data_IF_759283336280
#
_entry.id   IF_759283336280
#
_cell.length_a   1.000
_cell.length_b   1.000
_cell.length_c   1.000
_cell.angle_alpha   90.00
_cell.angle_beta   90.00
_cell.angle_gamma   90.00
#
_symmetry.space_group_name_H-M   'P 1'
#
loop_
_entity.id
_entity.type
_entity.pdbx_description
1 polymer ?
#
# COMPACT_ATOMS: atom_id res chain seq x y z
N UNK A 1 -9.29 14.72 -14.32
CA UNK A 1 -9.38 14.75 -13.26
C UNK A 1 -7.61 14.69 -12.65
N UNK A 2 -8.19 16.00 -12.18
CA UNK A 2 -6.88 16.41 -11.09
C UNK A 2 -7.57 16.52 -9.79
N UNK A 3 -6.62 15.21 -9.14
CA UNK A 3 -7.21 15.45 -7.24
C UNK A 3 -5.50 15.73 -6.50
N UNK A 4 -5.24 16.49 -5.96
CA UNK A 4 -4.43 16.69 -5.16
C UNK A 4 -2.97 17.44 -6.09
N UNK A 5 -3.00 18.55 -6.78
CA UNK A 5 -2.21 19.60 -6.37
C UNK A 5 -3.16 21.07 -6.20
N UNK A 6 -3.63 21.13 -5.27
CA UNK A 6 -3.88 22.79 -4.78
C UNK A 6 -2.26 23.84 -5.25
N UNK A 7 -2.41 23.43 -6.93
CA UNK A 7 -1.06 23.86 -7.12
C UNK A 7 -1.09 25.64 -7.63
N UNK A 8 -0.30 26.79 -7.72
CA UNK A 8 0.06 27.82 -8.18
C UNK A 8 1.56 28.42 -8.20
N UNK A 9 2.27 27.24 -7.52
CA UNK A 9 3.58 28.02 -7.61
C UNK A 9 4.34 26.76 -8.11
N UNK A 10 4.73 26.80 -9.75
CA UNK A 10 5.18 26.00 -10.89
C UNK A 10 7.14 26.83 -10.77
N UNK A 11 7.75 25.91 -10.07
CA UNK A 11 9.32 26.51 -10.13
C UNK A 11 9.82 26.17 -11.66
N UNK A 12 10.12 27.19 -12.10
CA UNK A 12 10.61 26.98 -13.73
C UNK A 12 12.27 27.74 -14.11
N UNK A 13 13.49 27.07 -14.25
CA UNK A 13 14.79 27.74 -14.36
C UNK A 13 14.76 29.08 -15.58
N UNK A 14 14.80 29.82 -15.36
CA UNK A 14 14.83 31.19 -16.14
C UNK A 14 15.89 30.56 -17.08
N UNK A 15 15.87 30.96 -18.70
CA UNK A 15 16.74 30.78 -20.08
C UNK A 15 17.46 29.58 -20.18
N UNK A 16 16.44 28.31 -19.49
CA UNK A 16 16.25 26.91 -19.85
C UNK A 16 15.60 26.06 -20.87
N UNK A 17 15.76 25.22 -21.20
CA UNK A 17 14.87 24.35 -22.37
C UNK A 17 13.68 24.47 -21.94
N UNK A 18 13.41 24.41 -20.25
CA UNK A 18 11.97 23.89 -19.14
C UNK A 18 11.20 25.26 -19.86
N UNK A 19 11.53 26.30 -19.10
CA UNK A 19 11.03 27.77 -19.55
C UNK A 19 10.82 28.18 -20.97
N UNK A 20 11.33 27.87 -22.13
CA UNK A 20 11.14 27.82 -23.70
C UNK A 20 10.29 26.99 -23.86
N UNK A 21 9.84 25.48 -23.50
CA UNK A 21 9.08 24.72 -23.35
C UNK A 21 7.82 25.07 -22.98
N UNK A 22 7.79 25.51 -21.18
CA UNK A 22 6.90 26.50 -20.79
C UNK A 22 6.12 27.17 -21.78
N UNK A 23 6.60 28.33 -22.26
CA UNK A 23 6.36 29.62 -22.83
C UNK A 23 5.57 29.23 -24.33
N UNK A 24 5.93 28.30 -25.04
CA UNK A 24 5.46 27.95 -26.43
C UNK A 24 4.41 26.98 -26.45
N UNK A 25 4.61 26.30 -25.88
CA UNK A 25 3.10 25.08 -25.02
C UNK A 25 2.09 25.12 -24.31
N UNK A 26 2.72 25.60 -23.22
CA UNK A 26 1.83 25.89 -21.76
C UNK A 26 1.22 26.89 -22.20
N UNK A 27 1.84 28.12 -22.41
CA UNK A 27 1.19 29.76 -22.45
C UNK A 27 0.44 30.19 -23.47
N UNK A 28 0.81 29.45 -24.64
CA UNK A 28 -0.06 29.55 -26.04
C UNK A 28 -0.88 31.01 -26.39
N UNK A 29 -0.34 32.15 -26.25
CA UNK A 29 -0.39 33.28 -25.91
C UNK A 29 -1.06 34.23 -24.42
N UNK A 30 -1.33 32.98 -23.32
CA UNK A 30 -2.00 34.00 -21.73
C UNK A 30 -0.50 33.63 -21.30
N UNK A 31 -0.71 34.60 -20.15
CA UNK A 31 0.78 34.71 -19.14
C UNK A 31 -0.24 33.79 -17.94
N UNK A 32 0.82 33.06 -17.97
CA UNK A 32 0.98 32.02 -17.00
C UNK A 32 2.21 32.46 -15.53
N UNK A 33 2.02 32.79 -14.55
CA UNK A 33 2.47 32.82 -13.54
C UNK A 33 3.38 31.73 -12.88
N UNK A 34 4.71 31.97 -13.14
CA UNK A 34 5.62 30.63 -12.85
C UNK A 34 6.83 31.53 -12.11
N UNK A 35 7.05 30.68 -10.82
CA UNK A 35 8.40 30.63 -9.70
C UNK A 35 9.46 30.73 -10.47
N UNK A 36 10.34 31.84 -11.38
CA UNK A 36 11.57 32.13 -11.67
C UNK A 36 12.77 31.37 -11.04
N UNK A 37 13.28 30.49 -11.70
CA UNK A 37 14.90 30.20 -10.71
C UNK A 37 15.91 30.11 -11.32
N UNK A 38 16.62 31.18 -10.61
CA UNK A 38 18.29 31.36 -11.18
C UNK A 38 19.40 29.53 -11.81
N UNK A 39 19.44 29.23 -11.00
CA UNK A 39 19.79 27.71 -10.74
C UNK A 39 19.30 26.59 -10.68
N UNK A 40 19.20 25.51 -11.35
CA UNK A 40 18.61 23.96 -11.21
C UNK A 40 19.36 23.68 -10.28
N UNK A 41 20.03 23.63 -8.95
CA UNK A 41 20.13 23.12 -7.96
C UNK A 41 19.34 24.47 -6.95
N UNK A 42 18.84 25.12 -7.06
CA UNK A 42 18.10 26.07 -6.45
C UNK A 42 16.88 25.58 -6.10
N UNK A 43 16.21 24.78 -7.30
CA UNK A 43 14.94 24.11 -7.83
C UNK A 43 14.60 23.45 -6.72
N UNK A 44 15.93 22.44 -6.49
CA UNK A 44 15.37 20.81 -5.33
C UNK A 44 15.08 21.74 -3.71
N UNK A 45 16.10 22.83 -3.37
CA UNK A 45 16.34 23.59 -2.00
C UNK A 45 14.67 24.11 -2.18
N UNK A 46 14.37 24.74 -3.08
CA UNK A 46 13.04 25.37 -2.53
C UNK A 46 11.65 24.30 -2.79
N UNK A 47 11.76 23.80 -3.47
CA UNK A 47 11.17 22.32 -3.20
C UNK A 47 11.62 21.58 -2.07
N UNK A 48 12.10 21.47 -1.21
CA UNK A 48 12.16 20.76 -0.02
C UNK A 48 11.73 21.89 1.13
N UNK A 49 12.15 23.01 0.76
CA UNK A 49 11.66 24.57 1.61
C UNK A 49 9.92 24.28 1.42
N UNK A 50 9.33 23.87 0.71
CA UNK A 50 7.88 24.27 0.52
C UNK A 50 7.65 25.65 -0.53
N UNK A 51 8.77 26.39 -0.75
CA UNK A 51 8.74 27.47 -1.62
C UNK A 51 8.06 27.27 -3.08
N UNK A 52 7.96 26.00 -3.02
CA UNK A 52 7.80 25.82 -4.95
C UNK A 52 6.89 24.69 -4.59
N UNK A 53 5.95 23.88 -5.54
CA UNK A 53 4.87 23.17 -4.99
C UNK A 53 5.01 22.00 -6.13
N UNK A 54 5.99 22.02 -7.13
CA UNK A 54 6.22 21.52 -7.90
C UNK A 54 7.35 22.16 -9.30
N UNK A 55 8.21 21.14 -9.68
CA UNK A 55 9.10 21.96 -10.80
C UNK A 55 9.42 20.99 -12.23
N UNK A 56 9.92 21.63 -13.32
CA UNK A 56 10.14 20.79 -14.27
C UNK A 56 11.27 20.57 -14.29
N UNK A 57 12.05 19.09 -14.44
CA UNK A 57 13.01 19.14 -14.89
C UNK A 57 13.52 17.99 -15.54
N UNK A 58 14.17 17.58 -16.05
CA UNK A 58 14.57 16.55 -17.36
C UNK A 58 14.32 15.28 -16.38
N UNK A 59 14.20 14.07 -17.07
CA UNK A 59 13.79 12.82 -16.41
C UNK A 59 15.33 12.52 -15.74
N UNK A 60 16.21 12.25 -16.68
CA UNK A 60 17.27 12.02 -15.93
C UNK A 60 18.10 12.61 -14.94
N UNK A 61 17.75 13.53 -14.73
CA UNK A 61 17.86 14.49 -13.59
C UNK A 61 17.29 14.41 -12.45
N UNK A 62 16.15 14.28 -12.51
CA UNK A 62 15.14 14.33 -11.84
C UNK A 62 15.49 12.87 -11.00
N UNK A 63 15.53 11.74 -11.78
CA UNK A 63 15.78 10.60 -11.07
C UNK A 63 17.10 10.28 -10.54
N UNK A 64 18.16 10.92 -10.99
CA UNK A 64 19.38 10.90 -10.45
C UNK A 64 19.31 11.86 -8.82
N UNK A 65 18.89 13.01 -9.11
CA UNK A 65 18.60 13.77 -7.78
C UNK A 65 17.93 13.06 -6.66
N UNK A 66 16.64 12.56 -7.05
CA UNK A 66 15.66 11.73 -6.19
C UNK A 66 16.76 10.69 -5.19
N UNK A 67 17.55 10.23 -6.14
CA UNK A 67 18.13 8.96 -5.65
C UNK A 67 19.42 9.17 -4.92
N UNK A 68 19.73 10.15 -4.50
CA UNK A 68 20.97 11.30 -3.70
C UNK A 68 20.48 11.42 -2.35
N UNK A 69 21.13 10.88 -1.70
CA UNK A 69 20.69 11.35 -0.13
C UNK A 69 20.16 12.72 0.60
N UNK A 70 20.65 13.83 0.03
CA UNK A 70 20.01 14.88 0.24
C UNK A 70 18.70 15.26 -0.29
N UNK A 71 18.22 14.31 -1.48
CA UNK A 71 17.07 15.04 -1.95
C UNK A 71 15.69 13.55 -2.17
N UNK A 72 16.08 12.82 -1.19
CA UNK A 72 15.10 11.69 -0.89
C UNK A 72 13.95 11.72 -0.68
N UNK A 73 13.75 13.32 -0.34
CA UNK A 73 11.85 13.22 -0.05
C UNK A 73 11.47 13.76 -0.93
N UNK A 74 11.87 13.92 -2.16
CA UNK A 74 11.25 14.48 -3.80
C UNK A 74 11.00 13.28 -4.24
N UNK A 75 9.84 13.27 -5.26
CA UNK A 75 9.63 12.50 -6.23
C UNK A 75 9.27 12.62 -7.40
N UNK A 76 9.69 12.32 -8.33
CA UNK A 76 9.26 12.35 -9.68
C UNK A 76 7.43 12.10 -10.01
N UNK A 77 7.00 13.34 -10.14
CA UNK A 77 5.82 12.91 -10.48
C UNK A 77 4.94 13.24 -12.02
N UNK A 78 4.14 12.61 -11.93
CA UNK A 78 3.54 11.80 -13.73
C UNK A 78 4.78 11.62 -14.80
N UNK A 79 3.87 11.69 -16.11
CA UNK A 79 4.49 11.01 -17.51
C UNK A 79 5.92 12.15 -17.94
N UNK A 80 6.74 11.46 -18.36
CA UNK A 80 7.81 12.39 -18.80
C UNK A 80 7.30 12.71 -20.45
N UNK A 81 7.47 13.98 -20.62
CA UNK A 81 6.55 14.90 -21.44
C UNK A 81 8.02 15.71 -22.36
N UNK A 82 7.77 15.78 -23.22
CA UNK A 82 8.60 17.09 -24.13
C UNK A 82 9.90 15.52 -24.61
N UNK A 83 9.72 14.67 -24.89
CA UNK A 83 10.80 13.80 -25.43
C UNK A 83 11.86 14.67 -26.18
N UNK A 84 13.04 14.63 -25.36
CA UNK A 84 14.33 15.28 -26.39
C UNK A 84 15.65 14.08 -25.90
N UNK A 85 16.30 14.01 -26.85
CA UNK A 85 17.64 13.17 -26.44
C UNK A 85 18.32 13.63 -25.79
N UNK A 86 19.61 13.38 -25.72
CA UNK A 86 20.91 14.17 -25.40
C UNK A 86 22.06 13.94 -26.79
N UNK A 87 22.61 15.10 -27.06
CA UNK A 87 23.64 14.86 -28.19
C UNK A 87 24.50 15.34 -27.90
N UNK A 88 25.59 15.01 -28.91
CA UNK A 88 27.09 15.75 -28.87
C UNK A 88 26.97 16.66 -30.17
N UNK A 89 27.24 18.07 -30.01
CA UNK A 89 27.24 18.96 -31.31
C UNK A 89 28.43 19.30 -31.66
N UNK A 90 28.61 19.57 -32.98
CA UNK A 90 30.02 19.64 -33.56
C UNK A 90 30.15 20.62 -34.40
N UNK A 91 30.79 21.63 -35.26
CA UNK A 91 30.88 22.03 -35.95
C UNK A 91 30.55 22.33 -37.06
N UNK A 92 30.04 22.26 -37.79
CA UNK A 92 29.47 22.35 -39.46
C UNK A 92 30.79 21.45 -39.78
N UNK A 93 30.92 20.44 -40.71
CA UNK A 93 32.38 20.08 -41.66
C UNK A 93 33.31 19.93 -40.58
N UNK A 94 32.95 19.19 -39.30
CA UNK A 94 34.02 18.73 -38.66
C UNK A 94 34.37 17.06 -39.06
N UNK A 95 35.60 17.05 -39.60
CA UNK A 95 36.21 16.10 -40.54
C UNK A 95 36.02 14.47 -39.28
N UNK A 96 36.48 14.59 -37.85
CA UNK A 96 35.88 13.18 -37.04
C UNK A 96 35.10 13.01 -36.79
N UNK A 97 34.20 13.79 -37.26
CA UNK A 97 32.54 12.98 -36.78
C UNK A 97 31.96 11.79 -37.21
N UNK A 98 32.43 11.03 -38.48
CA UNK A 98 32.42 9.89 -38.69
C UNK A 98 32.83 8.77 -38.01
N UNK A 99 34.18 8.93 -37.34
CA UNK A 99 34.82 8.21 -36.48
C UNK A 99 34.73 8.13 -35.49
N UNK A 100 34.06 9.28 -34.80
CA UNK A 100 33.41 9.26 -33.65
C UNK A 100 32.06 8.78 -33.60
N UNK A 101 31.43 8.89 -34.40
CA UNK A 101 30.47 8.20 -34.34
C UNK A 101 30.67 6.41 -34.44
N UNK A 102 31.26 5.76 -35.33
CA UNK A 102 31.83 4.44 -35.27
C UNK A 102 32.63 4.17 -33.77
N UNK A 103 33.27 4.95 -33.16
CA UNK A 103 33.46 4.70 -31.81
C UNK A 103 32.30 4.41 -30.70
N UNK A 104 31.67 5.68 -30.93
CA UNK A 104 30.12 5.21 -30.04
C UNK A 104 29.35 4.01 -30.32
N UNK A 105 29.43 3.89 -31.73
CA UNK A 105 28.39 2.73 -31.92
C UNK A 105 29.27 1.38 -31.23
N UNK A 106 30.98 1.36 -31.53
CA UNK A 106 31.38 0.02 -30.57
C UNK A 106 31.42 0.19 -29.83
N UNK A 107 31.34 0.97 -28.66
CA UNK A 107 31.35 1.14 -27.32
C UNK A 107 29.54 0.80 -26.93
N UNK A 108 28.48 1.10 -27.37
CA UNK A 108 27.47 0.40 -27.76
C UNK A 108 27.15 -1.19 -27.67
N UNK A 109 27.67 -1.45 -28.48
CA UNK A 109 27.72 -2.58 -28.63
C UNK A 109 28.61 -3.74 -28.16
N UNK A 110 29.65 -2.86 -27.41
CA UNK A 110 30.44 -3.88 -26.06
C UNK A 110 29.81 -3.75 -24.69
N UNK A 111 28.76 -2.88 -24.78
CA UNK A 111 27.94 -2.92 -23.43
C UNK A 111 28.71 -1.61 -22.88
N UNK A 112 29.38 -1.24 -22.96
CA UNK A 112 29.87 -0.66 -21.89
C UNK A 112 29.83 1.20 -21.34
N UNK A 113 28.33 1.49 -22.60
CA UNK A 113 27.44 2.61 -22.20
C UNK A 113 26.60 2.05 -21.00
N UNK A 114 25.86 0.86 -21.64
CA UNK A 114 25.35 0.30 -20.29
C UNK A 114 25.81 0.30 -19.21
N UNK A 115 27.15 -0.42 -18.70
CA UNK A 115 27.70 -0.37 -17.68
C UNK A 115 27.71 0.91 -16.79
N UNK A 116 28.27 2.39 -17.69
CA UNK A 116 28.56 3.48 -17.15
C UNK A 116 26.99 3.96 -16.50
N UNK A 117 25.83 3.41 -17.17
CA UNK A 117 24.62 4.06 -17.02
C UNK A 117 24.15 3.21 -15.50
N UNK A 118 24.46 1.96 -15.34
CA UNK A 118 24.56 1.04 -14.24
C UNK A 118 25.17 2.09 -12.69
N UNK A 119 26.34 1.91 -13.26
CA UNK A 119 27.45 2.68 -12.49
C UNK A 119 26.85 4.11 -11.35
N UNK A 120 26.19 4.93 -12.62
CA UNK A 120 26.30 6.25 -12.13
C UNK A 120 24.55 6.42 -11.89
N UNK A 121 23.93 5.70 -12.41
CA UNK A 121 21.98 5.88 -12.67
C UNK A 121 21.58 4.52 -11.52
N UNK A 122 21.75 3.72 -11.19
CA UNK A 122 21.35 2.11 -10.04
C UNK A 122 21.56 2.21 -8.84
N UNK A 123 22.96 3.24 -8.62
CA UNK A 123 23.44 3.16 -6.84
C UNK A 123 22.40 3.97 -6.48
N UNK A 124 21.01 3.29 -5.42
CA UNK A 124 20.08 4.47 -5.01
C UNK A 124 20.87 4.23 -3.38
N UNK A 125 21.19 5.77 -3.46
CA UNK A 125 21.68 6.15 -2.06
C UNK A 125 20.91 6.49 -1.14
N UNK A 126 19.46 6.67 -1.48
CA UNK A 126 18.24 6.62 -0.61
C UNK A 126 18.25 5.11 0.16
N UNK A 127 18.91 4.74 1.08
CA UNK A 127 18.44 4.10 1.96
C UNK A 127 16.73 4.03 2.16
N UNK A 128 15.90 2.82 2.41
CA UNK A 128 14.95 2.40 2.51
C UNK A 128 14.49 2.73 3.95
N UNK A 129 15.44 3.51 4.97
CA UNK A 129 15.23 3.34 5.97
C UNK A 129 14.36 4.92 6.62
N UNK A 130 13.50 5.70 6.10
CA UNK A 130 12.44 6.50 6.02
C UNK A 130 11.17 6.38 5.59
N UNK A 131 11.11 4.68 5.39
CA UNK A 131 9.10 3.83 5.17
C UNK A 131 9.04 3.98 6.71
N UNK A 132 8.90 4.91 7.52
CA UNK A 132 7.56 5.29 8.57
C UNK A 132 6.83 6.27 8.18
N UNK A 133 6.47 6.28 6.67
CA UNK A 133 5.69 6.67 6.28
C UNK A 133 5.73 6.30 4.89
N UNK A 134 5.06 5.87 3.86
CA UNK A 134 4.93 5.73 2.52
C UNK A 134 5.36 4.16 2.13
N UNK A 135 4.50 3.15 2.18
CA UNK A 135 4.38 2.20 1.27
C UNK A 135 5.39 1.19 1.02
N UNK A 136 6.26 0.71 1.74
CA UNK A 136 6.74 -0.92 1.68
C UNK A 136 5.02 -1.63 1.21
N UNK A 137 5.25 -2.60 0.49
CA UNK A 137 3.80 -3.50 0.38
C UNK A 137 3.63 -4.74 1.19
N UNK A 138 3.74 -3.94 2.90
CA UNK A 138 3.09 -4.63 3.62
C UNK A 138 1.35 -3.98 3.55
N UNK A 139 0.15 -4.57 3.98
CA UNK A 139 -0.88 -4.37 3.97
C UNK A 139 -1.03 -3.33 4.61
N UNK A 140 -1.54 -2.01 4.24
CA UNK A 140 -1.58 -0.91 5.31
C UNK A 140 -2.80 -0.67 6.24
N UNK A 141 -2.42 -0.50 7.13
CA UNK A 141 -3.82 -0.68 8.36
C UNK A 141 -4.46 0.27 8.07
N UNK A 142 -4.47 1.35 7.20
CA UNK A 142 -5.40 2.59 7.21
C UNK A 142 -6.50 2.05 5.87
N UNK A 143 -5.91 0.66 5.51
CA UNK A 143 -7.20 0.23 4.50
C UNK A 143 -7.95 -0.78 5.05
N UNK A 144 -7.62 -1.49 6.06
CA UNK A 144 -8.27 -2.86 6.85
C UNK A 144 -9.09 -2.22 8.05
N UNK A 145 -9.05 -0.96 8.68
CA UNK A 145 -9.43 -0.24 9.35
C UNK A 145 -10.90 -0.31 9.27
N UNK A 146 -11.50 0.08 7.73
CA UNK A 146 -12.73 -0.17 7.65
C UNK A 146 -13.38 -1.44 7.45
N UNK A 147 -12.66 -2.92 7.41
CA UNK A 147 -13.31 -3.83 7.26
C UNK A 147 -13.15 -4.57 9.28
N UNK A 148 -12.42 -3.88 10.03
CA UNK A 148 -12.74 -4.42 11.53
C UNK A 148 -14.10 -3.43 11.72
N UNK A 149 -14.37 -2.25 11.24
CA UNK A 149 -15.48 -1.28 12.19
C UNK A 149 -16.22 -2.05 11.35
N UNK A 150 -16.33 -2.54 10.33
CA UNK A 150 -18.00 -3.44 9.53
C UNK A 150 -18.16 -4.86 10.54
N UNK A 151 -16.85 -5.40 10.81
CA UNK A 151 -17.15 -6.02 11.94
C UNK A 151 -17.47 -6.41 13.15
N UNK A 152 -16.92 -5.15 13.38
CA UNK A 152 -17.51 -4.59 14.96
C UNK A 152 -18.86 -4.32 15.33
N UNK A 153 -19.45 -3.62 14.51
CA UNK A 153 -20.96 -3.07 14.39
C UNK A 153 -21.46 -4.68 14.08
N UNK A 154 -21.15 -5.67 13.36
CA UNK A 154 -22.04 -6.50 12.82
C UNK A 154 -22.31 -7.97 14.12
N UNK A 155 -20.97 -7.66 14.95
CA UNK A 155 -21.27 -8.19 16.27
C UNK A 155 -21.69 -7.67 17.36
N UNK A 156 -21.62 -6.33 17.55
CA UNK A 156 -22.69 -5.73 18.07
C UNK A 156 -23.75 -5.31 18.49
N UNK A 157 -24.96 -5.83 17.12
CA UNK A 157 -26.50 -5.66 16.79
C UNK A 157 -26.37 -7.18 17.21
N UNK A 158 -25.77 -8.39 16.56
CA UNK A 158 -26.18 -9.78 17.41
C UNK A 158 -25.98 -9.92 18.65
N UNK A 159 -25.23 -9.04 19.21
CA UNK A 159 -25.02 -9.36 20.44
C UNK A 159 -26.34 -8.50 21.17
N UNK A 160 -26.81 -7.45 20.76
CA UNK A 160 -27.84 -6.64 21.43
C UNK A 160 -29.22 -7.22 21.32
N UNK A 161 -29.42 -7.91 19.68
CA UNK A 161 -30.58 -8.92 19.56
C UNK A 161 -30.53 -10.02 20.95
N UNK A 162 -29.51 -10.88 21.42
CA UNK A 162 -29.55 -11.81 22.10
C UNK A 162 -29.64 -11.29 23.22
N UNK A 163 -29.29 -10.45 23.27
CA UNK A 163 -29.75 -9.88 25.31
C UNK A 163 -31.18 -9.57 25.08
N UNK A 164 -31.64 -8.69 24.11
CA UNK A 164 -32.98 -8.44 23.96
C UNK A 164 -33.75 -9.90 24.03
N UNK A 165 -33.56 -11.03 23.33
CA UNK A 165 -34.51 -12.58 23.30
C UNK A 165 -33.96 -12.88 24.87
N UNK A 166 -33.14 -13.23 25.31
CA UNK A 166 -32.91 -13.57 26.72
C UNK A 166 -33.52 -12.68 27.58
N UNK A 167 -33.69 -11.34 27.58
CA UNK A 167 -34.85 -10.90 28.58
C UNK A 167 -35.94 -11.27 28.81
N UNK A 168 -36.25 -11.36 27.22
CA UNK A 168 -37.79 -11.53 26.94
C UNK A 168 -38.34 -13.33 26.97
N UNK A 169 -37.31 -13.94 26.94
CA UNK A 169 -37.31 -15.44 27.35
C UNK A 169 -37.41 -15.48 28.95
N UNK A 170 -36.58 -14.51 30.08
CA UNK A 170 -36.45 -14.22 31.19
C UNK A 170 -37.42 -13.81 31.68
N UNK A 171 -38.27 -12.61 31.01
CA UNK A 171 -39.55 -12.18 31.56
C UNK A 171 -40.37 -13.28 31.91
N UNK A 172 -41.00 -14.10 30.50
CA UNK A 172 -41.81 -15.02 30.46
C UNK A 172 -41.25 -16.17 31.27
N UNK A 173 -39.92 -16.32 31.71
CA UNK A 173 -40.04 -17.59 32.32
C UNK A 173 -40.40 -17.01 33.85
N UNK A 174 -39.39 -15.86 34.50
CA UNK A 174 -40.07 -15.12 35.46
C UNK A 174 -41.81 -15.03 35.90
N UNK A 175 -42.54 -14.61 34.85
CA UNK A 175 -44.08 -14.06 34.64
C UNK A 175 -45.06 -15.35 35.13
N UNK A 176 -44.06 -16.60 35.34
CA UNK A 176 -44.63 -18.18 35.62
C UNK A 176 -44.36 -18.56 37.05
N UNK A 177 -44.12 -17.26 37.59
CA UNK A 177 -43.48 -17.78 39.02
C UNK A 177 -43.96 -16.94 40.00
N UNK A 178 -45.78 -16.88 39.71
CA UNK A 178 -46.70 -15.90 40.77
C UNK A 178 -47.72 -16.69 40.82
N UNK A 179 -48.05 -18.17 40.77
CA UNK A 179 -49.63 -18.48 40.77
C UNK A 179 -49.31 -19.40 41.58
N UNK A 180 -49.60 -19.89 43.22
CA UNK A 180 -50.15 -21.07 43.61
C UNK A 180 -49.59 -22.10 43.71
N UNK A 181 -49.28 -23.05 44.91
CA UNK A 181 -50.10 -22.73 46.17
C UNK A 181 -48.90 -22.87 47.28
N UNK A 182 -49.79 -22.91 48.15
CA UNK A 182 -49.69 -23.14 49.95
C UNK A 182 -49.58 -24.52 50.02
N UNK A 183 -49.22 -25.08 51.34
CA UNK A 183 -49.11 -26.39 52.09
C UNK A 183 -48.43 -27.91 51.58
N UNK A 184 -47.47 -28.00 52.30
CA UNK A 184 -47.81 -28.23 53.34
C UNK A 184 -45.90 -29.07 54.13
N UNK A 185 -46.06 -28.89 55.53
CA UNK A 185 -44.46 -29.42 55.98
C UNK A 185 -44.76 -30.89 56.43
N UNK A 186 -43.27 -31.40 56.51
CA UNK A 186 -43.35 -32.83 56.80
C UNK A 186 -41.36 -33.05 56.72
N UNK A 187 -40.42 -32.45 57.47
CA UNK A 187 -38.89 -33.30 57.72
C UNK A 187 -39.50 -34.18 58.74
N UNK A 188 -38.58 -34.76 59.33
CA UNK A 188 -37.05 -35.09 58.90
C UNK A 188 -35.95 -36.57 58.95
N UNK A 189 -34.75 -36.08 58.44
CA UNK A 189 -34.05 -36.76 59.48
C UNK A 189 -32.51 -37.33 58.22
N UNK A 190 -31.49 -36.85 58.93
CA UNK A 190 -30.26 -37.25 58.91
C UNK A 190 -29.09 -38.00 57.49
N UNK A 191 -28.36 -37.31 58.00
CA UNK A 191 -26.38 -37.93 57.69
C UNK A 191 -26.06 -38.49 56.23
N UNK A 192 -24.85 -37.82 55.92
CA UNK A 192 -23.85 -37.82 56.82
C UNK A 192 -22.65 -37.22 55.51
N UNK A 193 -22.20 -36.09 55.93
CA UNK A 193 -20.62 -36.10 55.05
C UNK A 193 -19.80 -36.75 55.13
N UNK A 194 -18.62 -36.91 54.11
CA UNK A 194 -17.52 -37.83 54.28
C UNK A 194 -16.75 -37.38 53.33
N UNK A 195 -15.81 -36.53 53.26
CA UNK A 195 -14.40 -36.04 52.39
C UNK A 195 -13.58 -37.52 52.81
N UNK A 196 -13.56 -37.91 51.56
CA UNK A 196 -11.96 -38.88 51.78
C UNK A 196 -11.29 -38.94 50.18
N UNK A 197 -10.32 -37.50 50.96
CA UNK A 197 -9.27 -37.90 49.81
C UNK A 197 -7.83 -38.99 50.10
N UNK A 198 -7.49 -39.47 48.94
CA UNK A 198 -6.42 -40.31 49.00
C UNK A 198 -6.83 -41.72 48.41
N UNK A 199 -6.90 -42.15 47.11
CA UNK A 199 -6.19 -43.02 46.27
C UNK A 199 -5.87 -42.34 44.74
N UNK A 200 -4.67 -41.94 44.77
CA UNK A 200 -3.45 -42.67 44.02
C UNK A 200 -3.56 -42.85 42.68
N UNK A 201 -3.13 -41.70 41.70
CA UNK A 201 -1.96 -42.29 40.94
C UNK A 201 -2.40 -43.42 40.14
N UNK A 202 -2.85 -43.73 39.45
CA UNK A 202 -2.44 -44.45 38.40
C UNK A 202 -3.63 -44.34 36.90
N UNK A 203 -3.05 -43.87 36.44
CA UNK A 203 -3.20 -43.69 34.41
C UNK A 203 -2.74 -42.11 33.74
N UNK A 204 -1.41 -41.91 33.91
CA UNK A 204 -0.72 -41.02 32.74
C UNK A 204 -0.53 -42.58 31.72
N UNK A 205 -0.54 -42.80 31.19
CA UNK A 205 -0.28 -43.36 30.01
C UNK A 205 -0.59 -43.95 28.81
N UNK A 206 -1.45 -43.21 27.67
CA UNK A 206 -0.74 -43.38 26.35
C UNK A 206 -2.08 -44.24 25.63
N UNK A 207 -2.34 -43.17 24.27
CA UNK A 207 -2.52 -43.67 23.11
C UNK A 207 -4.13 -44.73 22.38
N UNK A 208 -4.48 -43.52 21.36
CA UNK A 208 -5.12 -44.84 20.20
C UNK A 208 -5.96 -45.57 20.11
N UNK A 209 -7.30 -44.68 19.75
CA UNK A 209 -7.71 -45.57 17.97
C UNK A 209 -9.05 -44.21 17.98
N UNK A 210 -9.31 -44.17 17.24
CA UNK A 210 -10.08 -43.67 15.58
C UNK A 210 -11.45 -44.58 15.90
N UNK A 211 -12.83 -43.96 15.59
CA UNK A 211 -12.91 -43.88 14.54
C UNK A 211 -14.12 -42.74 14.45
N UNK A 212 -15.04 -42.07 13.37
CA UNK A 212 -14.91 -42.43 11.99
C UNK A 212 -15.18 -40.59 11.50
N UNK A 213 -14.56 -40.60 10.71
CA UNK A 213 -14.56 -39.52 9.25
C UNK A 213 -16.40 -39.28 8.53
N UNK A 214 -17.20 -39.10 8.79
CA UNK A 214 -18.46 -38.70 7.23
C UNK A 214 -19.18 -37.40 7.56
N UNK A 215 -19.39 -36.95 6.34
CA UNK A 215 -20.60 -35.55 6.70
C UNK A 215 -19.31 -34.15 7.26
N UNK A 216 -18.79 -34.15 6.37
CA UNK A 216 -18.90 -32.39 5.76
C UNK A 216 -17.37 -32.26 4.06
N UNK A 217 -17.56 -33.17 3.94
CA UNK A 217 -16.66 -32.86 2.62
C UNK A 217 -17.15 -33.04 1.08
N UNK A 218 -18.89 -32.25 1.50
CA UNK A 218 -19.33 -32.05 0.54
C UNK A 218 -20.03 -30.51 0.69
N UNK A 219 -19.25 -29.39 0.92
CA UNK A 219 -19.54 -28.17 0.29
C UNK A 219 -18.14 -27.42 -0.14
N UNK A 220 -17.03 -27.36 -0.76
CA UNK A 220 -16.24 -27.01 -1.44
C UNK A 220 -15.67 -28.29 -2.55
N UNK A 221 -16.57 -28.46 -3.35
CA UNK A 221 -16.33 -28.89 -5.00
C UNK A 221 -17.47 -28.20 -5.81
N UNK A 222 -17.90 -27.48 -5.82
CA UNK A 222 -19.10 -26.93 -6.65
C UNK A 222 -18.67 -25.39 -6.98
N UNK A 223 -17.27 -24.60 -6.67
CA UNK A 223 -17.50 -23.19 -6.91
C UNK A 223 -15.92 -23.47 -7.56
N UNK A 224 -15.16 -24.53 -7.54
CA UNK A 224 -13.91 -24.68 -8.76
C UNK A 224 -13.79 -25.13 -10.49
N UNK A 225 -15.65 -25.46 -10.51
CA UNK A 225 -15.66 -25.83 -12.19
C UNK A 225 -15.86 -23.97 -13.04
N UNK A 226 -16.54 -23.45 -12.45
CA UNK A 226 -17.17 -22.05 -13.10
C UNK A 226 -15.90 -20.78 -13.41
N UNK A 227 -14.90 -21.33 -12.91
CA UNK A 227 -13.18 -20.63 -13.21
C UNK A 227 -12.70 -20.93 -14.25
N UNK A 228 -12.64 -22.19 -14.48
CA UNK A 228 -12.34 -22.98 -15.97
C UNK A 228 -13.22 -22.45 -17.17
N UNK A 229 -14.20 -22.24 -17.24
CA UNK A 229 -15.07 -22.13 -18.34
C UNK A 229 -14.99 -20.40 -18.97
N UNK A 230 -14.55 -19.74 -18.10
CA UNK A 230 -14.33 -17.94 -18.67
C UNK A 230 -12.49 -18.09 -19.04
N UNK A 231 -11.50 -18.88 -18.36
CA UNK A 231 -10.43 -18.98 -19.44
C UNK A 231 -10.35 -19.21 -20.88
N UNK A 232 -10.98 -20.47 -21.67
CA UNK A 232 -11.29 -20.41 -22.39
C UNK A 232 -12.27 -20.19 -23.89
N UNK A 233 -12.30 -18.92 -23.18
CA UNK A 233 -13.72 -17.61 -24.30
C UNK A 233 -13.15 -17.02 -24.28
N UNK A 234 -11.83 -16.35 -24.08
CA UNK A 234 -10.84 -15.06 -24.43
C UNK A 234 -9.64 -15.16 -25.39
N UNK A 235 -9.46 -16.41 -25.94
CA UNK A 235 -8.27 -17.11 -26.75
C UNK A 235 -9.47 -16.99 -28.19
#
# INVERSE_FOLDING_TARGET
MCDKLTCDRIGVVERSQHEEYVTQHLMNGNQMDYYRLKHQKECYSKLLNYHIDVAIADSSSADYFTQTKQYCQLEVVGFPFGKTDFGIVFPKRWQYKLDLDNHIMKLKEEGEIDRLLEEYFQEKYCDRKNSNNGIGNGFHLSQVYGLFVVHFGLVAVILVISILKWSFIDRKRNGRLCSSDTNTMTQPSATNDRINTNDTISSLRQRRKVPQLKQKEQECTEERQDIEQLATTIL
#
